data_IF_760206425884
#
_entry.id   IF_760206425884
#
_cell.length_a   1.000
_cell.length_b   1.000
_cell.length_c   1.000
_cell.angle_alpha   90.00
_cell.angle_beta   90.00
_cell.angle_gamma   90.00
#
_symmetry.space_group_name_H-M   'P 1'
#
loop_
_entity.id
_entity.type
_entity.pdbx_description
1 polymer ?
#
# COMPACT_ATOMS: atom_id res chain seq x y z
N UNK A 1 -16.32 -3.40 3.61
CA UNK A 1 -14.59 -4.29 4.04
C UNK A 1 -13.70 -3.76 5.10
N UNK A 2 -13.99 -4.85 6.53
CA UNK A 2 -12.95 -4.48 7.83
C UNK A 2 -12.11 -5.04 7.22
N UNK A 3 -11.18 -4.06 8.50
CA UNK A 3 -10.01 -4.29 8.49
C UNK A 3 -9.43 -5.79 9.53
N UNK A 4 -8.44 -6.35 8.59
CA UNK A 4 -8.12 -7.58 9.38
C UNK A 4 -6.67 -8.02 9.84
N UNK A 5 -6.16 -7.99 10.81
CA UNK A 5 -4.52 -8.41 11.00
C UNK A 5 -4.15 -8.87 9.90
N UNK A 6 -4.28 -10.11 8.96
CA UNK A 6 -3.44 -10.53 8.35
C UNK A 6 -3.33 -9.82 7.05
N UNK A 7 -3.69 -8.36 6.92
CA UNK A 7 -3.51 -7.20 5.60
C UNK A 7 -2.49 -6.38 6.32
N UNK A 8 -2.34 -6.66 7.21
CA UNK A 8 -0.61 -5.69 7.94
C UNK A 8 0.57 -6.37 7.37
N UNK A 9 1.37 -5.57 6.87
CA UNK A 9 2.83 -5.38 6.77
C UNK A 9 3.63 -5.66 7.59
N UNK A 10 2.77 -5.04 8.97
CA UNK A 10 4.09 -4.19 10.28
C UNK A 10 4.88 -2.93 10.20
N UNK A 11 4.40 -2.38 8.60
CA UNK A 11 5.02 -0.80 8.46
C UNK A 11 3.82 -0.03 8.94
N UNK A 12 3.86 0.58 9.94
CA UNK A 12 2.63 1.70 10.30
C UNK A 12 1.88 2.49 8.74
N UNK A 13 2.89 3.44 8.33
CA UNK A 13 2.37 4.16 7.18
C UNK A 13 1.91 3.24 6.25
N UNK A 14 2.54 2.22 5.93
CA UNK A 14 1.77 1.30 4.86
C UNK A 14 0.27 0.41 5.23
N UNK A 15 0.56 0.08 6.47
CA UNK A 15 -0.44 0.07 7.15
C UNK A 15 -2.01 0.66 7.41
N UNK A 16 -1.68 1.94 7.50
CA UNK A 16 -2.59 3.38 7.60
C UNK A 16 -2.98 3.26 6.41
N UNK A 17 -2.20 3.21 4.88
CA UNK A 17 -3.03 3.56 3.64
C UNK A 17 -3.54 2.35 2.97
N UNK A 18 -3.35 1.28 3.88
CA UNK A 18 -4.36 0.08 2.93
C UNK A 18 -5.56 -0.10 4.50
N UNK A 19 -5.20 0.39 5.06
CA UNK A 19 -6.76 0.65 5.64
C UNK A 19 -7.52 1.73 5.04
N UNK A 20 -7.06 2.36 4.08
CA UNK A 20 -7.85 3.95 3.72
C UNK A 20 -8.36 3.15 2.37
N UNK A 21 -7.30 2.66 1.56
CA UNK A 21 -7.55 1.96 0.20
C UNK A 21 -9.15 0.69 0.80
N UNK A 22 -9.19 0.18 1.84
CA UNK A 22 -10.38 -0.76 2.32
C UNK A 22 -11.62 0.43 2.50
N UNK A 23 -11.59 1.46 3.10
CA UNK A 23 -12.61 2.69 3.31
C UNK A 23 -12.64 2.77 2.11
N UNK A 24 -12.04 2.83 0.62
CA UNK A 24 -12.47 3.69 -0.71
C UNK A 24 -12.84 2.45 -1.14
N UNK A 25 -12.73 1.08 -1.37
CA UNK A 25 -13.17 -0.43 -1.56
C UNK A 25 -15.02 -0.34 -1.09
N UNK A 26 -15.13 -0.31 -0.16
CA UNK A 26 -16.62 0.15 0.85
C UNK A 26 -17.40 1.04 0.04
N UNK A 27 -16.33 2.42 -0.28
CA UNK A 27 -17.48 3.09 -0.99
C UNK A 27 -17.63 2.67 -2.04
N UNK A 28 -17.36 1.84 -3.17
CA UNK A 28 -17.56 1.43 -4.59
C UNK A 28 -19.07 0.22 -3.99
N UNK A 29 -18.39 -0.48 -3.01
CA UNK A 29 -20.05 -1.11 -2.59
C UNK A 29 -20.88 -0.89 -1.77
N UNK A 30 -21.08 0.56 -1.85
CA UNK A 30 -22.60 1.84 -1.69
C UNK A 30 -22.29 2.38 -2.78
N UNK A 31 -22.14 2.22 -3.83
CA UNK A 31 -22.75 2.49 -5.28
C UNK A 31 -23.82 1.83 -6.18
N UNK A 32 -25.10 2.16 -5.86
CA UNK A 32 -25.99 1.93 -6.63
C UNK A 32 -25.74 2.11 -8.10
N UNK A 33 -25.17 1.11 -8.89
CA UNK A 33 -24.54 1.03 -11.00
C UNK A 33 -26.13 1.32 -11.39
N UNK A 34 -26.75 1.69 -10.92
CA UNK A 34 -28.43 1.97 -12.02
C UNK A 34 -28.14 3.07 -12.25
N UNK A 35 -28.01 2.94 -13.73
CA UNK A 35 -28.43 3.91 -14.79
C UNK A 35 -27.86 5.23 -14.62
N UNK A 36 -27.45 6.02 -14.33
CA UNK A 36 -27.23 7.49 -13.92
C UNK A 36 -25.79 7.72 -13.91
N UNK A 37 -25.04 7.26 -13.15
CA UNK A 37 -24.35 7.06 -11.18
C UNK A 37 -22.90 7.52 -11.94
N UNK A 38 -22.39 7.26 -13.58
CA UNK A 38 -21.32 7.69 -13.67
C UNK A 38 -20.52 9.14 -13.07
N UNK A 39 -21.25 9.82 -12.92
CA UNK A 39 -21.00 11.33 -12.33
C UNK A 39 -20.70 11.44 -11.20
N UNK A 40 -21.46 9.83 -10.49
CA UNK A 40 -21.09 9.75 -8.87
C UNK A 40 -19.46 8.94 -8.95
N UNK A 41 -19.84 7.98 -9.88
CA UNK A 41 -18.04 7.38 -9.69
C UNK A 41 -16.92 7.82 -10.64
N UNK A 42 -17.47 8.31 -11.73
CA UNK A 42 -15.87 8.97 -11.83
C UNK A 42 -15.35 9.98 -10.86
N UNK A 43 -15.34 10.82 -10.38
CA UNK A 43 -14.84 11.38 -9.24
C UNK A 43 -14.01 10.73 -8.12
N UNK A 44 -14.72 9.74 -7.65
CA UNK A 44 -14.57 8.21 -7.20
C UNK A 44 -13.18 7.82 -7.67
N UNK A 45 -13.33 7.34 -9.13
CA UNK A 45 -12.25 6.80 -9.66
C UNK A 45 -10.97 7.49 -9.97
N UNK A 46 -10.83 8.60 -10.09
CA UNK A 46 -10.09 9.99 -10.01
C UNK A 46 -9.08 9.92 -8.98
N UNK A 47 -10.43 9.72 -7.31
CA UNK A 47 -9.29 9.92 -6.22
C UNK A 47 -8.59 8.43 -5.96
N UNK A 48 -9.27 7.57 -6.41
CA UNK A 48 -8.69 6.27 -6.29
C UNK A 48 -6.87 6.11 -6.79
N UNK A 49 -7.11 6.39 -8.47
CA UNK A 49 -5.82 6.65 -8.64
C UNK A 49 -5.28 7.71 -8.04
N UNK A 50 -5.49 8.94 -8.22
CA UNK A 50 -4.38 9.65 -7.14
C UNK A 50 -3.96 9.04 -5.98
N UNK A 51 -4.73 8.72 -4.99
CA UNK A 51 -4.46 7.61 -3.64
C UNK A 51 -3.89 6.64 -3.93
N UNK A 52 -3.90 5.98 -4.88
CA UNK A 52 -2.53 4.83 -5.52
C UNK A 52 -1.62 5.40 -5.70
N UNK A 53 -1.45 5.72 -6.51
CA UNK A 53 -0.40 6.69 -7.51
C UNK A 53 0.54 7.48 -6.25
N UNK A 54 0.02 7.79 -5.13
CA UNK A 54 0.54 8.68 -3.77
C UNK A 54 0.95 7.24 -3.06
N UNK A 55 0.54 6.42 -3.04
CA UNK A 55 0.89 5.07 -2.11
C UNK A 55 1.85 3.82 -2.57
N UNK A 56 1.97 3.95 -4.16
CA UNK A 56 2.95 3.38 -4.66
C UNK A 56 4.40 4.25 -4.82
N UNK A 57 4.37 5.95 -4.68
CA UNK A 57 5.48 6.55 -4.37
C UNK A 57 6.22 6.71 -3.06
N UNK A 58 5.38 6.97 -2.05
CA UNK A 58 5.84 5.71 -0.58
C UNK A 58 6.34 4.67 -0.60
N UNK A 59 5.69 3.22 -1.56
CA UNK A 59 6.72 2.51 -1.22
C UNK A 59 7.85 2.42 -2.45
N UNK A 60 8.16 3.22 -3.24
CA UNK A 60 8.91 2.84 -4.27
C UNK A 60 10.02 4.08 -3.58
N UNK A 61 9.75 4.93 -2.55
CA UNK A 61 11.00 5.52 -2.21
C UNK A 61 11.62 4.84 -1.05
N UNK A 62 10.49 4.07 0.02
CA UNK A 62 11.06 3.00 0.57
C UNK A 62 12.45 1.49 -0.50
N UNK A 63 11.74 1.62 -1.33
CA UNK A 63 12.57 0.45 -1.90
C UNK A 63 13.78 1.22 -2.72
N UNK A 64 13.94 2.51 -2.92
CA UNK A 64 15.45 3.16 -3.06
C UNK A 64 16.15 3.30 -1.85
N UNK A 65 15.46 3.15 -0.50
CA UNK A 65 16.14 3.83 0.22
C UNK A 65 16.92 2.20 1.68
N UNK A 66 16.60 1.13 0.25
CA UNK A 66 16.32 -0.47 0.83
C UNK A 66 17.34 -0.69 -0.59
N UNK A 67 18.10 -2.13 -0.54
CA UNK A 67 18.52 -2.89 -1.52
C UNK A 67 17.43 -3.53 -2.04
N UNK A 68 16.05 -3.30 -2.21
CA UNK A 68 15.31 -4.30 -2.63
C UNK A 68 15.72 -5.17 -3.67
N UNK A 69 15.46 -6.12 -4.18
CA UNK A 69 15.95 -6.95 -5.45
C UNK A 69 14.96 -7.17 -6.45
N UNK A 70 13.49 -7.16 -5.94
CA UNK A 70 12.72 -7.33 -6.81
C UNK A 70 11.86 -5.61 -7.33
N UNK A 71 12.74 -4.50 -6.90
CA UNK A 71 11.95 -3.24 -7.48
C UNK A 71 11.73 -2.56 -8.46
N UNK A 72 12.38 -3.78 -9.99
CA UNK A 72 11.62 -3.20 -11.24
C UNK A 72 10.59 -4.22 -11.32
N UNK A 73 10.86 -5.19 -10.61
CA UNK A 73 9.45 -5.78 -10.71
C UNK A 73 8.18 -5.22 -9.92
N UNK A 74 8.22 -4.96 -8.66
CA UNK A 74 6.83 -4.45 -8.24
C UNK A 74 6.63 -2.93 -8.77
N UNK A 75 7.65 -2.10 -9.15
CA UNK A 75 7.24 -1.17 -9.98
C UNK A 75 6.59 -1.26 -11.26
N UNK A 76 6.72 -2.47 -11.59
CA UNK A 76 6.01 -2.55 -12.57
C UNK A 76 4.76 -3.29 -12.48
N UNK A 77 4.54 -3.94 -11.30
CA UNK A 77 3.04 -3.94 -10.64
C UNK A 77 2.12 -2.70 -10.72
N UNK A 78 3.21 -1.56 -9.65
CA UNK A 78 2.38 -0.32 -9.76
C UNK A 78 2.21 0.17 -10.69
N UNK A 79 2.90 0.24 -12.25
CA UNK A 79 2.14 0.91 -13.13
C UNK A 79 0.67 -0.14 -13.98
N UNK A 80 1.31 -1.25 -13.73
CA UNK A 80 -0.38 -2.40 -14.15
C UNK A 80 -1.74 -2.19 -14.00
N UNK A 81 -1.40 -2.01 -12.50
CA UNK A 81 -2.66 -1.40 -11.57
C UNK A 81 -3.34 0.23 -11.44
N UNK A 82 -2.17 0.96 -11.93
CA UNK A 82 -2.86 2.29 -12.54
C UNK A 82 -3.49 1.70 -13.64
N UNK A 83 -2.83 1.00 -14.44
CA UNK A 83 -3.55 0.79 -15.81
C UNK A 83 -4.76 0.49 -15.57
N UNK A 84 -4.98 -0.41 -15.05
CA UNK A 84 -6.16 -1.21 -14.66
C UNK A 84 -7.22 -0.92 -14.42
N UNK A 85 -6.71 0.81 -13.41
CA UNK A 85 -7.92 1.73 -12.63
C UNK A 85 -8.66 2.55 -13.99
N UNK A 86 -7.43 3.14 -14.61
CA UNK A 86 -7.64 3.54 -16.03
C UNK A 86 -8.36 3.25 -16.99
N UNK A 87 -8.16 1.54 -17.36
CA UNK A 87 -9.35 0.93 -18.23
C UNK A 87 -10.39 0.80 -17.53
N UNK A 88 -10.88 0.67 -16.12
CA UNK A 88 -11.89 0.80 -15.26
C UNK A 88 -12.88 1.77 -15.97
N UNK A 89 -11.89 2.50 -15.59
CA UNK A 89 -12.97 4.76 -15.96
C UNK A 89 -13.34 4.65 -16.75
N UNK A 90 -12.81 4.30 -18.30
CA UNK A 90 -12.95 3.85 -19.64
C UNK A 90 -14.38 3.45 -20.04
N UNK A 91 -14.21 2.39 -19.21
CA UNK A 91 -15.30 1.63 -19.21
C UNK A 91 -16.43 1.85 -18.44
N UNK A 92 -16.23 2.77 -17.23
CA UNK A 92 -17.39 3.91 -17.01
C UNK A 92 -17.84 4.26 -17.52
N UNK A 93 -16.89 4.87 -18.59
CA UNK A 93 -17.37 6.26 -19.42
C UNK A 93 -17.70 5.48 -20.18
N UNK A 94 -17.72 4.95 -21.37
CA UNK A 94 -18.00 4.30 -22.19
C UNK A 94 -19.50 3.66 -22.15
N UNK A 95 -19.88 2.89 -21.20
CA UNK A 95 -21.17 2.62 -20.27
C UNK A 95 -21.09 0.90 -20.44
N UNK A 96 -19.75 0.57 -20.79
CA UNK A 96 -19.51 -1.14 -21.15
C UNK A 96 -19.21 -1.55 -19.37
N UNK A 97 -19.06 -1.04 -18.18
CA UNK A 97 -19.01 -1.15 -16.99
C UNK A 97 -20.32 -0.34 -16.04
N UNK A 98 -21.01 -1.41 -15.83
CA UNK A 98 -22.40 -1.55 -14.91
C UNK A 98 -22.09 -1.96 -14.01
N UNK A 99 -22.47 -3.48 -13.91
CA UNK A 99 -23.05 -3.86 -12.61
C UNK A 99 -21.68 -4.24 -12.03
N UNK A 100 -20.42 -4.25 -12.08
CA UNK A 100 -19.31 -5.09 -11.45
C UNK A 100 -18.09 -3.86 -11.11
N UNK A 101 -18.27 -2.56 -10.65
CA UNK A 101 -17.58 -1.60 -10.53
C UNK A 101 -16.74 -2.17 -9.29
N UNK A 102 -17.41 -2.25 -8.35
CA UNK A 102 -17.06 -2.68 -7.05
C UNK A 102 -16.13 -3.93 -6.91
N UNK A 103 -16.51 -4.77 -8.13
CA UNK A 103 -15.69 -5.98 -7.76
C UNK A 103 -14.59 -6.14 -8.73
N UNK A 104 -14.51 -5.12 -9.60
CA UNK A 104 -13.22 -4.51 -10.25
C UNK A 104 -12.31 -4.09 -10.02
N UNK A 105 -13.06 -2.82 -9.05
CA UNK A 105 -11.83 -2.18 -7.97
C UNK A 105 -11.52 -3.15 -6.82
N UNK A 106 -12.30 -3.84 -6.14
CA UNK A 106 -11.77 -4.65 -4.90
C UNK A 106 -10.64 -5.41 -5.72
N UNK A 107 -11.25 -5.94 -6.70
CA UNK A 107 -10.10 -7.25 -7.28
C UNK A 107 -9.01 -6.32 -8.01
N UNK A 108 -8.73 -5.26 -8.22
CA UNK A 108 -7.85 -4.68 -7.88
C UNK A 108 -7.03 -4.23 -7.11
N UNK A 109 -7.17 -3.72 -6.27
CA UNK A 109 -6.87 -2.67 -5.50
C UNK A 109 -6.19 -4.02 -4.24
N UNK A 110 -7.27 -4.86 -3.89
CA UNK A 110 -6.97 -5.93 -2.60
C UNK A 110 -5.76 -6.74 -3.28
N UNK A 111 -5.93 -6.95 -4.17
CA UNK A 111 -4.86 -8.17 -5.05
C UNK A 111 -3.25 -7.64 -4.31
N UNK A 112 -3.11 -6.74 -5.26
CA UNK A 112 -1.46 -5.90 -4.47
C UNK A 112 -1.01 -5.75 -3.49
N UNK A 113 -2.10 -5.11 -2.72
CA UNK A 113 -1.96 -5.34 -0.93
C UNK A 113 -1.52 -6.27 -0.15
N UNK A 114 -2.39 -7.42 -1.03
CA UNK A 114 -1.97 -8.59 0.06
C UNK A 114 -0.58 -9.70 -0.50
N UNK A 115 0.12 -9.53 -1.64
CA UNK A 115 0.67 -10.01 -2.08
C UNK A 115 2.06 -9.15 -2.56
N UNK A 116 2.07 -8.08 -3.14
CA UNK A 116 3.64 -6.96 -3.45
C UNK A 116 3.90 -6.68 -1.96
N UNK A 117 3.20 -5.88 -1.35
CA UNK A 117 3.38 -5.13 -0.37
C UNK A 117 3.93 -5.93 0.63
N UNK A 118 3.63 -6.70 1.14
CA UNK A 118 3.53 -7.91 2.24
C UNK A 118 5.26 -8.30 1.93
N UNK A 119 5.43 -8.90 0.64
CA UNK A 119 6.81 -8.86 0.18
C UNK A 119 7.95 -8.24 0.23
N UNK A 120 7.47 -6.79 0.01
CA UNK A 120 8.40 -5.44 0.04
C UNK A 120 8.90 -5.42 1.87
N UNK A 121 7.24 -5.83 2.66
CA UNK A 121 7.11 -5.34 4.29
C UNK A 121 7.91 -6.02 4.51
N UNK A 122 8.10 -7.62 4.48
CA UNK A 122 9.21 -8.77 5.15
C UNK A 122 10.30 -8.63 4.57
N UNK A 123 10.90 -8.06 3.27
CA UNK A 123 12.00 -7.64 3.28
C UNK A 123 12.90 -6.48 3.88
N UNK A 124 11.96 -5.43 4.44
CA UNK A 124 12.72 -4.16 4.85
C UNK A 124 11.96 -4.25 6.47
N UNK A 125 11.46 -5.54 7.20
CA UNK A 125 11.04 -5.40 8.62
C UNK A 125 12.60 -6.70 8.70
N UNK A 126 12.97 -7.59 7.72
CA UNK A 126 14.26 -8.82 7.78
C UNK A 126 15.33 -7.37 8.03
N UNK A 127 15.80 -6.56 7.40
CA UNK A 127 16.66 -5.84 7.23
C UNK A 127 17.00 -4.97 8.64
N UNK A 128 15.58 -4.46 9.08
CA UNK A 128 15.62 -3.54 10.27
C UNK A 128 15.81 -4.07 11.51
N UNK A 129 15.88 -5.85 11.66
CA UNK A 129 15.56 -6.68 12.72
C UNK A 129 17.39 -6.98 12.74
N UNK A 130 18.15 -7.28 11.68
CA UNK A 130 19.43 -7.16 11.44
C UNK A 130 20.32 -6.37 12.04
N UNK A 131 19.82 -5.08 11.99
CA UNK A 131 20.77 -3.84 11.94
C UNK A 131 20.29 -3.68 14.16
N UNK A 132 19.43 -3.95 14.67
CA UNK A 132 19.30 -3.94 15.88
C UNK A 132 20.66 -3.64 16.69
N UNK A 133 21.31 -2.55 17.35
CA UNK A 133 22.40 -2.57 17.64
C UNK A 133 22.75 -3.67 18.57
N UNK A 134 23.75 -4.39 18.46
CA UNK A 134 24.05 -5.24 19.35
C UNK A 134 24.79 -4.62 20.71
N UNK A 135 23.91 -5.00 21.92
CA UNK A 135 24.39 -4.57 23.68
C UNK A 135 25.42 -3.63 23.40
N UNK A 136 25.22 -2.68 23.84
CA UNK A 136 25.87 -1.48 24.16
C UNK A 136 26.73 -2.45 25.41
N UNK A 137 28.00 -2.80 25.56
CA UNK A 137 28.64 -3.35 26.51
C UNK A 137 28.96 -2.07 27.76
N UNK A 138 27.96 -2.08 28.64
CA UNK A 138 28.56 -0.97 29.97
C UNK A 138 29.99 -0.93 29.81
N UNK A 139 30.52 0.28 29.46
CA UNK A 139 32.09 0.56 30.10
C UNK A 139 32.14 1.21 30.86
N UNK A 140 31.30 0.87 32.55
CA UNK A 140 31.53 1.20 33.64
C UNK A 140 32.81 0.96 34.01
N UNK A 141 34.15 1.52 33.79
CA UNK A 141 35.04 1.49 34.17
C UNK A 141 35.69 2.66 34.36
N UNK A 142 34.91 3.24 35.42
CA UNK A 142 35.81 4.59 35.76
C UNK A 142 36.35 4.43 36.88
N UNK A 143 37.83 4.03 37.22
CA UNK A 143 38.75 3.68 38.38
C UNK A 143 38.69 4.83 39.29
N UNK A 144 38.38 5.24 40.17
CA UNK A 144 38.34 5.64 41.58
C UNK A 144 39.87 5.87 41.34
N UNK A 145 40.38 7.23 41.44
CA UNK A 145 41.75 7.71 42.39
C UNK A 145 41.36 8.57 43.68
N UNK A 146 42.03 7.63 43.99
CA UNK A 146 42.13 8.29 45.77
C UNK A 146 43.20 9.35 45.80
N UNK A 147 42.63 10.39 46.27
CA UNK A 147 43.34 11.56 47.16
C UNK A 147 44.19 11.09 48.25
N UNK A 148 45.27 11.24 48.42
CA UNK A 148 46.19 11.46 49.83
C UNK A 148 46.75 12.78 49.55
#
# INVERSE_FOLDING_TARGET
MDWKAEYATGIRNIDHQHAHILQIITLYEGLSVDKATWHEAHPLILRTREFMAFHFSVEESLMRLLPYPDCDAHRAEHLLELKHIDDIERGVLSGVIRDSLAARMRDCLFGHIIAGDKRLAQYALGLYGQRSPGKVKDAAGVAAMRHE
#
